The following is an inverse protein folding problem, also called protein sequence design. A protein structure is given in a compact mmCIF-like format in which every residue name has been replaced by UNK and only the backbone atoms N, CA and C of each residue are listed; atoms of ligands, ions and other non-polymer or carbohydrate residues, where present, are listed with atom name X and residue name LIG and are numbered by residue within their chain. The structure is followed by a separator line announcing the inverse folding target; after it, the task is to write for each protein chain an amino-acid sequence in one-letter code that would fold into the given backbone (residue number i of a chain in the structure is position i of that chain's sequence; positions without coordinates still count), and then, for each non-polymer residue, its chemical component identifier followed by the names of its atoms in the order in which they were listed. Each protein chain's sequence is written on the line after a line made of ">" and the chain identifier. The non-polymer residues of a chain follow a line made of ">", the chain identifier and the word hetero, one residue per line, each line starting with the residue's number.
data_IF_377150079976
#
_entry.id   IF_377150079976
#
_cell.length_a   1.000
_cell.length_b   1.000
_cell.length_c   1.000
_cell.angle_alpha   90.00
_cell.angle_beta   90.00
_cell.angle_gamma   90.00
#
_symmetry.space_group_name_H-M   'P 1'
#
loop_
_entity.id
_entity.type
_entity.pdbx_description
1 polymer ?
#
# COMPACT_ATOMS: atom_id res chain seq x y z
N UNK A 1 -6.42 16.24 -3.61
CA UNK A 1 -5.28 16.13 -4.28
C UNK A 1 -5.20 15.73 -5.28
N UNK A 2 -4.41 16.81 -5.92
CA UNK A 2 -4.94 16.91 -7.66
C UNK A 2 -3.59 15.65 -8.35
N UNK A 3 -5.18 14.75 -9.17
CA UNK A 3 -4.22 13.04 -9.30
C UNK A 3 -3.05 13.13 -9.77
N UNK A 4 -2.26 13.95 -10.64
CA UNK A 4 -1.39 13.53 -11.00
C UNK A 4 -0.10 13.41 -10.07
N UNK A 5 -0.06 14.30 -8.97
CA UNK A 5 0.73 14.25 -7.46
C UNK A 5 0.34 12.86 -7.18
N UNK A 6 -0.77 12.47 -6.95
CA UNK A 6 -1.24 11.33 -6.17
C UNK A 6 -0.64 9.91 -6.56
N UNK A 7 -0.46 10.51 -8.36
CA UNK A 7 -0.20 9.04 -8.81
C UNK A 7 1.42 9.03 -9.08
N UNK A 8 2.08 9.73 -9.24
CA UNK A 8 3.62 10.39 -9.24
C UNK A 8 4.04 9.74 -7.54
N UNK A 9 2.92 10.48 -6.60
CA UNK A 9 3.78 9.78 -5.30
C UNK A 9 3.78 7.80 -4.79
N UNK A 10 2.67 7.61 -5.31
CA UNK A 10 1.92 6.26 -5.61
C UNK A 10 3.19 5.41 -6.80
N UNK A 11 3.43 5.65 -7.44
CA UNK A 11 4.70 5.35 -8.24
C UNK A 11 5.94 5.32 -7.92
N UNK A 12 6.33 6.27 -6.80
CA UNK A 12 7.54 6.33 -5.85
C UNK A 12 7.50 5.26 -5.33
N UNK A 13 6.64 4.91 -4.80
CA UNK A 13 5.92 4.02 -3.54
C UNK A 13 6.11 2.75 -4.18
N UNK A 14 6.07 2.47 -5.17
CA UNK A 14 5.28 1.19 -6.16
C UNK A 14 6.59 1.07 -6.80
N UNK A 15 8.11 1.98 -6.88
CA UNK A 15 9.09 1.92 -6.91
C UNK A 15 10.07 1.08 -5.88
N UNK A 16 9.70 1.55 -4.94
CA UNK A 16 10.74 0.74 -3.79
C UNK A 16 10.46 -0.86 -3.77
N UNK A 17 9.44 -1.19 -4.06
CA UNK A 17 9.68 -3.14 -3.90
C UNK A 17 8.75 -3.05 -5.07
N UNK A 18 8.50 -3.42 -6.64
CA UNK A 18 7.34 -3.87 -7.23
C UNK A 18 6.66 -5.54 -7.09
N UNK A 19 7.46 -5.72 -6.95
CA UNK A 19 7.70 -7.23 -6.77
C UNK A 19 6.53 -7.51 -5.47
N UNK A 20 7.24 -7.35 -4.06
CA UNK A 20 7.01 -7.54 -2.86
C UNK A 20 6.67 -6.06 -1.99
N UNK A 21 4.90 -6.25 -2.05
CA UNK A 21 4.54 -5.05 -1.47
C UNK A 21 4.43 -4.52 -0.28
N UNK A 22 4.75 -6.09 0.85
CA UNK A 22 5.33 -5.89 2.12
C UNK A 22 6.27 -5.37 2.41
N UNK A 23 7.35 -4.83 1.12
CA UNK A 23 8.53 -4.00 1.29
C UNK A 23 8.62 -2.49 1.17
N UNK A 24 7.24 -2.23 0.87
CA UNK A 24 6.85 -0.82 0.41
C UNK A 24 6.69 -0.08 1.59
N UNK A 25 6.89 1.05 1.74
CA UNK A 25 6.61 2.32 2.88
C UNK A 25 5.35 2.51 2.91
N UNK A 26 4.67 2.65 2.34
CA UNK A 26 2.89 2.61 2.29
C UNK A 26 2.62 1.81 1.14
N UNK A 27 1.00 1.15 1.81
CA UNK A 27 -0.22 -0.09 1.14
C UNK A 27 -1.14 1.04 0.90
N UNK A 28 -2.00 1.05 -0.69
CA UNK A 28 -3.32 1.68 -0.79
C UNK A 28 -4.23 0.52 -1.51
N UNK A 29 -3.78 -0.23 -2.35
CA UNK A 29 -3.94 -1.80 -3.00
C UNK A 29 -4.97 -2.04 -2.08
N UNK A 30 -6.43 -2.49 -1.80
CA UNK A 30 -7.00 -3.28 -1.13
C UNK A 30 -6.88 -4.66 -1.11
N UNK A 31 -6.53 -5.08 -2.07
CA UNK A 31 -6.14 -6.55 -2.13
C UNK A 31 -4.87 -7.00 -1.60
N UNK A 32 -3.95 -5.91 -2.13
CA UNK A 32 -2.30 -6.30 -1.67
C UNK A 32 -2.29 -6.36 0.39
N UNK A 33 -3.01 -4.88 0.57
CA UNK A 33 -2.76 -4.88 2.02
C UNK A 33 -3.80 -6.25 2.91
N UNK A 34 -5.17 -6.48 2.35
CA UNK A 34 -5.70 -7.46 2.52
C UNK A 34 -4.97 -9.07 2.80
N UNK A 35 -4.26 -9.19 1.81
CA UNK A 35 -3.53 -10.34 1.82
C UNK A 35 -2.49 -10.22 2.77
N UNK A 36 -1.87 -9.29 3.31
CA UNK A 36 -0.80 -9.16 3.57
C UNK A 36 -0.90 -8.88 5.25
N UNK A 37 -2.05 -8.76 5.72
CA UNK A 37 -2.96 -8.72 6.92
C UNK A 37 -3.16 -10.24 7.22
N UNK A 38 -3.96 -10.43 6.18
CA UNK A 38 -4.48 -11.78 6.44
C UNK A 38 -3.53 -13.11 6.97
N UNK A 39 -2.11 -12.97 6.16
CA UNK A 39 -1.29 -13.72 6.39
C UNK A 39 -0.32 -13.50 7.41
N UNK A 40 -0.28 -12.51 7.82
CA UNK A 40 0.73 -11.55 8.85
C UNK A 40 1.92 -11.72 7.87
N UNK A 41 2.09 -11.08 6.69
CA UNK A 41 3.66 -10.67 5.97
C UNK A 41 3.75 -9.45 6.16
N UNK A 42 3.37 -8.37 7.08
CA UNK A 42 3.34 -6.75 7.37
C UNK A 42 4.75 -6.57 7.88
N UNK A 43 6.42 -6.10 7.01
CA UNK A 43 7.47 -5.79 7.47
C UNK A 43 7.35 -4.32 8.24
N UNK A 44 8.53 -4.12 8.77
CA UNK A 44 8.71 -3.04 9.03
C UNK A 44 8.77 -1.96 8.55
N UNK A 45 9.03 -2.04 7.00
CA UNK A 45 8.66 -1.21 5.94
C UNK A 45 7.62 -0.39 5.74
N UNK A 46 6.86 -1.14 6.20
CA UNK A 46 5.38 -0.48 5.68
C UNK A 46 5.03 0.19 7.10
N UNK A 47 5.04 1.45 6.91
CA UNK A 47 4.72 2.40 7.79
C UNK A 47 3.35 3.07 7.78
N UNK A 48 2.75 3.43 6.89
CA UNK A 48 1.17 3.55 6.73
C UNK A 48 0.50 2.18 5.56
N UNK A 49 -1.00 2.41 5.57
CA UNK A 49 -1.87 1.60 4.75
C UNK A 49 -3.12 2.54 4.60
N UNK A 50 -3.75 2.01 3.88
CA UNK A 50 -5.54 2.68 3.48
C UNK A 50 -6.18 2.12 3.52
N UNK A 51 -7.20 1.40 3.94
CA UNK A 51 -8.25 0.59 3.87
C UNK A 51 -9.58 1.38 3.95
N UNK A 52 -10.31 0.76 3.15
CA UNK A 52 -11.79 1.37 2.54
C UNK A 52 -12.48 -0.01 3.08
N UNK A 53 -13.66 0.46 4.14
CA UNK A 53 -14.30 -0.29 4.68
C UNK A 53 -15.86 0.06 4.37
N UNK A 54 -16.41 -1.02 3.88
CA UNK A 54 -17.86 -0.27 3.71
C UNK A 54 -18.79 0.34 4.83
N UNK A 55 -19.37 1.62 4.75
CA UNK A 55 -20.40 2.29 5.43
C UNK A 55 -21.58 1.22 5.40
N UNK A 56 -21.62 1.11 6.89
CA UNK A 56 -22.87 0.70 7.44
C UNK A 56 -24.36 1.79 7.16
#
# INVERSE_FOLDING_TARGET
>A
MHDLLRDMGRQIVYVESPTDPEKRSRLWRHEEVFDILAKRKGTEAVKGLALEFPRK
#
